data_IF_134520326388
#
_entry.id   IF_134520326388
#
_cell.length_a   1.000
_cell.length_b   1.000
_cell.length_c   1.000
_cell.angle_alpha   90.00
_cell.angle_beta   90.00
_cell.angle_gamma   90.00
#
_symmetry.space_group_name_H-M   'P 1'
#
loop_
_entity.id
_entity.type
_entity.pdbx_description
1 polymer ?
#
# COMPACT_ATOMS: atom_id res chain seq x y z
N UNK A 1 4.81 -31.12 -35.79
CA UNK A 1 5.04 -30.50 -34.42
C UNK A 1 4.05 -29.63 -33.84
N UNK A 2 3.31 -29.98 -32.73
CA UNK A 2 2.39 -28.70 -32.80
C UNK A 2 2.73 -27.19 -32.50
N UNK A 3 2.01 -25.97 -33.37
CA UNK A 3 2.42 -25.25 -33.18
C UNK A 3 2.69 -24.65 -31.64
N UNK A 4 3.54 -23.46 -31.52
CA UNK A 4 3.42 -22.78 -29.99
C UNK A 4 2.29 -22.49 -29.90
N UNK A 5 2.39 -22.59 -28.05
CA UNK A 5 0.97 -22.72 -27.42
C UNK A 5 0.88 -21.08 -27.30
N UNK A 6 -0.29 -20.32 -27.74
CA UNK A 6 -0.19 -18.76 -27.72
C UNK A 6 -0.31 -18.35 -26.35
N UNK A 7 0.62 -17.64 -25.84
CA UNK A 7 1.14 -17.04 -24.81
C UNK A 7 -0.36 -16.39 -23.91
N UNK A 8 -0.33 -16.98 -22.71
CA UNK A 8 -1.76 -16.77 -21.87
C UNK A 8 -1.28 -14.82 -21.64
N UNK A 9 -2.35 -13.69 -21.67
CA UNK A 9 -1.90 -12.39 -21.82
C UNK A 9 -2.51 -12.28 -20.10
N UNK A 10 -2.18 -11.78 -19.64
CA UNK A 10 -1.92 -11.10 -17.89
C UNK A 10 -1.52 -9.40 -17.40
N UNK A 11 -2.69 -8.79 -17.56
CA UNK A 11 -2.61 -6.90 -17.17
C UNK A 11 -2.36 -7.15 -15.99
N UNK A 12 -1.56 -6.34 -14.89
CA UNK A 12 -1.35 -5.89 -14.00
C UNK A 12 -1.63 -4.41 -13.46
N UNK A 13 -2.54 -4.12 -12.83
CA UNK A 13 -2.75 -2.85 -12.54
C UNK A 13 -1.93 -2.38 -11.37
N UNK A 14 -1.10 -1.26 -11.55
CA UNK A 14 0.13 -0.98 -10.63
C UNK A 14 -1.11 0.00 -9.15
N UNK A 15 0.12 -0.24 -8.37
CA UNK A 15 -0.92 1.09 -6.85
C UNK A 15 -0.59 2.51 -6.92
N UNK A 16 0.78 2.16 -8.13
CA UNK A 16 1.50 3.98 -8.38
C UNK A 16 1.81 3.80 -9.02
N UNK A 17 2.60 5.13 -10.02
CA UNK A 17 3.59 5.66 -11.06
C UNK A 17 4.99 4.40 -10.52
N UNK A 18 5.25 3.36 -11.88
CA UNK A 18 5.91 2.58 -11.58
C UNK A 18 7.58 2.93 -10.35
N UNK A 19 7.79 2.45 -9.71
CA UNK A 19 8.65 2.62 -8.69
C UNK A 19 9.66 1.45 -7.96
N UNK A 20 10.31 1.45 -7.06
CA UNK A 20 10.87 0.61 -6.23
C UNK A 20 9.85 -1.29 -5.77
N UNK A 21 9.01 -0.88 -5.85
CA UNK A 21 7.95 -1.81 -5.40
C UNK A 21 7.99 -2.81 -6.28
N UNK A 22 7.93 -2.23 -7.49
CA UNK A 22 7.51 -2.80 -8.85
C UNK A 22 9.08 -3.52 -9.47
N UNK A 23 9.81 -3.36 -9.30
CA UNK A 23 10.99 -4.06 -10.04
C UNK A 23 11.42 -4.92 -9.91
N UNK A 24 10.85 -6.03 -9.16
CA UNK A 24 10.43 -7.74 -8.99
C UNK A 24 10.01 -7.97 -10.26
N UNK A 25 8.80 -7.21 -11.01
CA UNK A 25 7.36 -7.30 -12.30
C UNK A 25 8.75 -6.96 -13.25
N UNK A 26 8.99 -5.51 -13.07
CA UNK A 26 10.18 -5.73 -14.25
C UNK A 26 11.22 -6.33 -14.73
N UNK A 27 11.85 -6.96 -13.52
CA UNK A 27 12.93 -7.95 -13.89
C UNK A 27 12.47 -9.01 -14.61
N UNK A 28 11.52 -9.62 -13.94
CA UNK A 28 11.10 -10.41 -14.48
C UNK A 28 10.30 -10.60 -15.99
N UNK A 29 9.76 -9.71 -16.52
CA UNK A 29 9.40 -9.11 -17.88
C UNK A 29 10.92 -9.25 -18.36
N UNK A 30 12.23 -8.58 -17.92
CA UNK A 30 13.15 -8.41 -18.80
C UNK A 30 13.87 -9.93 -18.75
N UNK A 31 14.24 -10.46 -17.90
CA UNK A 31 14.37 -11.82 -17.90
C UNK A 31 13.65 -12.70 -18.83
N UNK A 32 12.57 -12.75 -19.01
CA UNK A 32 11.88 -13.71 -19.97
C UNK A 32 11.26 -14.88 -18.87
N UNK A 33 11.02 -14.31 -17.61
CA UNK A 33 10.28 -15.58 -16.38
C UNK A 33 9.03 -15.94 -17.06
N UNK A 34 8.26 -14.61 -17.17
CA UNK A 34 6.84 -14.79 -17.64
C UNK A 34 7.11 -15.98 -19.12
N UNK A 35 7.77 -15.43 -20.04
CA UNK A 35 7.42 -15.78 -21.35
C UNK A 35 7.90 -17.40 -21.24
N UNK A 36 8.93 -17.68 -20.61
CA UNK A 36 9.69 -18.84 -20.15
C UNK A 36 8.18 -19.90 -19.24
N UNK A 37 7.39 -19.22 -18.48
CA UNK A 37 6.37 -20.29 -17.92
C UNK A 37 5.87 -20.97 -18.36
N UNK A 38 5.16 -22.16 -17.72
CA UNK A 38 3.80 -22.73 -18.23
C UNK A 38 2.60 -22.85 -17.75
N UNK A 39 1.95 -22.35 -18.47
CA UNK A 39 1.61 -22.10 -19.88
C UNK A 39 2.58 -20.55 -19.83
N UNK A 40 3.14 -20.86 -20.93
CA UNK A 40 3.37 -19.13 -21.12
C UNK A 40 2.93 -17.78 -21.18
N UNK A 41 3.63 -16.84 -20.88
CA UNK A 41 2.68 -15.64 -20.10
C UNK A 41 3.22 -14.67 -20.88
N UNK A 42 2.29 -13.38 -21.35
CA UNK A 42 2.37 -12.63 -21.86
C UNK A 42 1.97 -11.21 -20.82
N UNK A 43 2.66 -11.02 -19.96
CA UNK A 43 2.24 -9.77 -19.06
C UNK A 43 2.84 -8.24 -19.59
N UNK A 44 1.43 -7.71 -18.99
CA UNK A 44 1.64 -6.29 -19.30
C UNK A 44 1.17 -5.77 -18.25
N UNK A 45 2.38 -4.26 -17.63
CA UNK A 45 2.08 -3.19 -16.75
C UNK A 45 0.69 -2.24 -16.95
N UNK A 46 -0.11 -1.75 -16.02
CA UNK A 46 -0.56 -0.62 -16.49
C UNK A 46 -0.44 -0.06 -15.14
N UNK A 47 0.37 1.45 -15.72
CA UNK A 47 0.37 2.12 -14.76
C UNK A 47 -0.76 3.25 -14.26
N UNK A 48 -0.99 3.79 -13.02
CA UNK A 48 -1.99 4.45 -13.03
C UNK A 48 -2.26 6.05 -13.31
N UNK A 49 -1.24 6.15 -14.13
CA UNK A 49 -0.88 7.62 -14.67
C UNK A 49 -1.36 7.58 -16.00
N UNK A 50 -1.49 6.49 -16.97
CA UNK A 50 -1.86 6.12 -18.00
C UNK A 50 -3.46 6.75 -18.09
N UNK A 51 -4.41 6.95 -17.21
CA UNK A 51 -5.71 7.56 -17.06
C UNK A 51 -5.99 9.07 -16.40
N UNK A 52 -4.37 9.39 -15.63
CA UNK A 52 -4.26 10.58 -14.25
C UNK A 52 -4.85 9.74 -12.85
N UNK A 53 -5.06 8.67 -12.66
CA UNK A 53 -5.21 7.73 -11.32
C UNK A 53 -6.75 8.06 -11.54
N UNK A 54 -7.43 8.20 -12.99
CA UNK A 54 -8.92 8.22 -12.25
C UNK A 54 -9.60 6.92 -12.36
N UNK A 55 -9.18 6.00 -12.38
CA UNK A 55 -9.77 4.72 -12.02
C UNK A 55 -8.67 4.03 -10.98
N UNK A 56 -9.08 3.65 -9.69
CA UNK A 56 -7.86 3.16 -8.93
C UNK A 56 -7.49 1.55 -9.55
N UNK A 57 -6.35 0.89 -8.94
CA UNK A 57 -5.99 -0.48 -9.15
C UNK A 57 -7.17 -1.32 -8.73
N UNK A 58 -7.61 -0.79 -7.87
CA UNK A 58 -8.91 -2.30 -7.20
C UNK A 58 -10.03 -1.76 -8.13
N UNK A 59 -10.48 -0.82 -8.47
CA UNK A 59 -11.79 -0.59 -9.07
C UNK A 59 -11.17 -1.28 -10.74
N UNK A 60 -10.03 -0.49 -11.26
CA UNK A 60 -9.93 -1.40 -12.85
C UNK A 60 -9.79 -3.02 -12.68
N UNK A 61 -9.46 -3.60 -11.62
CA UNK A 61 -9.60 -5.28 -11.05
C UNK A 61 -10.70 -5.48 -11.19
N UNK A 62 -11.40 -4.94 -10.40
CA UNK A 62 -12.83 -5.31 -10.23
C UNK A 62 -13.98 -5.16 -11.20
N UNK A 63 -13.63 -3.86 -12.51
CA UNK A 63 -14.30 -4.17 -13.76
C UNK A 63 -13.86 -5.14 -14.67
N UNK A 64 -12.87 -5.91 -14.60
CA UNK A 64 -12.34 -6.99 -15.51
C UNK A 64 -11.09 -6.18 -16.63
N UNK A 65 -10.76 -4.59 -15.98
CA UNK A 65 -9.60 -4.09 -16.53
C UNK A 65 -7.95 -4.64 -16.43
N UNK A 66 -8.24 -5.42 -15.65
CA UNK A 66 -6.93 -6.13 -15.68
C UNK A 66 -7.32 -7.56 -14.67
N UNK A 67 -6.38 -8.76 -14.62
CA UNK A 67 -6.69 -9.96 -14.65
C UNK A 67 -5.58 -9.78 -12.54
N UNK A 68 -4.63 -8.75 -12.49
CA UNK A 68 -4.18 -8.71 -11.49
C UNK A 68 -3.94 -7.34 -10.74
N UNK A 69 -4.16 -6.57 -9.77
CA UNK A 69 -3.51 -5.27 -9.44
C UNK A 69 -2.82 -5.56 -8.33
N UNK A 70 -1.84 -4.82 -8.04
CA UNK A 70 -1.46 -3.93 -6.54
C UNK A 70 -1.95 -2.80 -5.95
N UNK A 71 -2.77 -3.29 -5.07
CA UNK A 71 -3.87 -2.98 -3.65
C UNK A 71 -3.01 -2.92 -2.12
N UNK A 72 -3.17 -1.90 -1.03
CA UNK A 72 -3.28 -1.92 -0.38
C UNK A 72 -4.07 -3.15 0.19
N UNK A 73 -4.00 -4.05 1.99
CA UNK A 73 -4.97 -4.86 2.14
C UNK A 73 -6.11 -4.37 2.39
N UNK A 74 -6.39 -2.73 2.61
CA UNK A 74 -7.63 -2.09 2.80
C UNK A 74 -8.47 -2.22 1.63
N UNK A 75 -7.66 -2.40 0.41
CA UNK A 75 -8.88 -2.13 -0.47
C UNK A 75 -9.49 -3.46 -1.04
N UNK A 76 -8.71 -4.62 -0.39
CA UNK A 76 -9.18 -6.07 -0.40
C UNK A 76 -10.30 -6.48 0.64
N UNK A 77 -10.50 -5.68 1.83
CA UNK A 77 -10.97 -5.46 2.46
C UNK A 77 -12.40 -4.66 2.43
N UNK A 78 -12.31 -3.70 1.96
CA UNK A 78 -13.42 -2.61 1.20
C UNK A 78 -14.02 -3.56 0.39
N UNK A 79 -13.83 -4.03 -0.90
CA UNK A 79 -14.48 -4.52 -1.83
C UNK A 79 -14.87 -5.53 -1.35
N UNK A 80 -14.32 -6.74 -0.48
CA UNK A 80 -15.34 -7.62 0.69
C UNK A 80 -16.34 -7.29 1.10
N UNK A 81 -16.37 -6.14 1.65
CA UNK A 81 -17.43 -5.44 2.27
C UNK A 81 -17.78 -4.07 1.79
N UNK A 82 -17.77 -4.29 0.45
CA UNK A 82 -18.76 -3.16 -0.39
C UNK A 82 -20.03 -3.43 0.00
N UNK A 83 -20.84 -2.46 0.67
CA UNK A 83 -22.31 -1.66 0.82
C UNK A 83 -22.78 -2.48 -0.56
N UNK A 84 -24.45 -3.23 -0.16
CA UNK A 84 -24.66 -3.71 -0.85
C UNK A 84 -24.08 -5.07 -1.66
N UNK A 85 -23.04 -5.21 -1.56
CA UNK A 85 -22.73 -6.61 -2.08
C UNK A 85 -22.58 -7.07 -3.19
N UNK A 86 -22.38 -6.18 -4.27
CA UNK A 86 -22.65 -6.58 -5.55
C UNK A 86 -20.83 -6.16 -6.22
N UNK A 87 -19.83 -5.22 -5.10
CA UNK A 87 -18.61 -5.65 -5.81
C UNK A 87 -17.91 -6.77 -5.98
N UNK A 88 -17.42 -7.39 -7.50
CA UNK A 88 -16.40 -8.64 -7.02
C UNK A 88 -15.50 -8.95 -5.91
N UNK A 89 -15.84 -9.89 -4.87
CA UNK A 89 -14.60 -10.15 -3.94
C UNK A 89 -13.05 -10.64 -4.25
N UNK A 90 -12.39 -9.41 -4.69
CA UNK A 90 -11.09 -9.76 -4.94
C UNK A 90 -10.35 -9.99 -3.77
N UNK A 91 -9.58 -10.99 -4.03
CA UNK A 91 -8.62 -11.86 -3.14
C UNK A 91 -7.17 -11.59 -3.20
N UNK A 92 -6.67 -10.76 -2.12
CA UNK A 92 -5.07 -11.14 -2.31
C UNK A 92 -4.56 -12.63 -2.44
N UNK A 93 -3.37 -12.56 -3.35
CA UNK A 93 -2.69 -13.96 -3.78
C UNK A 93 -1.25 -13.93 -3.48
N UNK A 94 -0.75 -12.77 -3.12
CA UNK A 94 0.61 -12.79 -2.82
C UNK A 94 1.20 -10.98 -1.83
N UNK A 95 1.86 -10.94 -0.66
CA UNK A 95 2.33 -10.06 -0.68
C UNK A 95 3.39 -9.70 -1.17
N UNK A 96 3.71 -8.11 -2.05
CA UNK A 96 5.23 -7.74 -2.45
C UNK A 96 5.99 -7.22 -1.76
N UNK A 97 5.73 -6.89 -0.42
CA UNK A 97 6.83 -6.76 0.60
C UNK A 97 6.16 -7.44 2.11
N UNK A 98 7.40 -7.88 2.60
CA UNK A 98 7.44 -8.80 3.16
C UNK A 98 7.71 -8.96 4.64
N UNK A 99 7.56 -7.39 4.99
CA UNK A 99 7.36 -6.30 6.70
C UNK A 99 6.90 -4.98 5.89
N UNK A 100 6.83 -4.38 7.05
CA UNK A 100 6.14 -3.28 6.30
C UNK A 100 7.68 -2.13 6.07
N UNK A 101 7.04 -1.42 5.04
CA UNK A 101 8.00 -0.16 4.62
C UNK A 101 7.51 1.08 4.46
N UNK A 102 6.27 0.90 4.74
CA UNK A 102 5.27 2.80 4.95
C UNK A 102 5.42 2.86 5.78
N UNK A 103 4.68 4.01 6.00
CA UNK A 103 5.23 5.30 7.01
C UNK A 103 4.05 6.57 7.11
N UNK A 104 3.72 7.09 8.04
CA UNK A 104 2.94 8.40 8.20
C UNK A 104 3.91 9.15 8.41
N UNK A 105 4.69 10.78 7.42
CA UNK A 105 5.51 10.93 7.32
C UNK A 105 4.84 12.45 7.88
N UNK A 106 6.33 13.07 8.51
CA UNK A 106 6.15 14.23 9.22
C UNK A 106 7.58 15.57 8.32
N UNK A 107 7.57 16.73 8.49
CA UNK A 107 9.01 17.35 8.19
C UNK A 107 9.48 17.38 9.61
N UNK A 108 11.11 16.93 9.86
CA UNK A 108 11.57 16.76 11.35
C UNK A 108 11.48 18.14 11.84
N UNK A 109 11.65 19.45 10.93
CA UNK A 109 11.60 20.90 11.20
C UNK A 109 10.39 21.50 11.33
N UNK A 110 9.39 20.85 11.34
CA UNK A 110 7.46 20.81 11.70
C UNK A 110 7.39 20.99 13.07
N UNK A 111 8.89 19.84 14.11
CA UNK A 111 8.35 19.88 15.75
C UNK A 111 6.92 18.26 15.67
N UNK A 112 6.34 18.04 15.16
CA UNK A 112 5.59 16.78 14.71
C UNK A 112 6.16 15.87 15.25
N UNK A 113 6.91 15.65 15.91
CA UNK A 113 7.94 14.11 16.59
C UNK A 113 7.13 12.79 16.96
N UNK A 114 5.91 12.43 16.91
CA UNK A 114 5.14 11.87 17.30
C UNK A 114 3.44 11.89 16.57
N UNK A 115 2.93 10.83 16.55
CA UNK A 115 1.73 10.88 15.82
C UNK A 115 0.78 11.19 16.94
N UNK A 116 0.48 11.60 17.98
CA UNK A 116 -0.49 12.49 18.81
C UNK A 116 -0.15 13.49 18.74
N UNK A 117 1.04 14.26 17.76
CA UNK A 117 0.97 15.90 17.82
C UNK A 117 -0.04 16.40 16.46
N UNK A 118 0.12 15.71 15.56
CA UNK A 118 -1.15 15.45 14.74
C UNK A 118 -2.18 16.08 14.31
N UNK A 119 -2.93 16.22 16.00
CA UNK A 119 -4.28 17.02 16.75
C UNK A 119 -3.82 18.25 15.68
N UNK A 120 -5.11 18.82 15.03
CA UNK A 120 -5.49 20.02 14.73
C UNK A 120 -4.37 20.55 13.47
N UNK A 121 -3.40 19.25 12.27
CA UNK A 121 -2.96 19.43 11.60
C UNK A 121 -3.39 19.00 10.29
N UNK A 122 -2.58 19.08 9.38
CA UNK A 122 -3.40 18.69 7.78
C UNK A 122 -2.72 17.57 7.38
N UNK A 123 -3.70 16.27 6.87
CA UNK A 123 -2.63 15.11 6.31
C UNK A 123 -3.81 15.41 5.06
N UNK A 124 -2.04 15.62 3.98
CA UNK A 124 -2.51 14.88 2.82
C UNK A 124 -2.72 13.37 2.25
N UNK A 125 -4.03 13.16 1.96
CA UNK A 125 -4.66 12.02 2.33
C UNK A 125 -4.87 11.40 0.66
N UNK A 126 -4.62 9.58 0.54
CA UNK A 126 -5.16 9.58 -0.66
C UNK A 126 -6.92 9.19 -0.26
N UNK A 127 -7.66 9.63 0.63
CA UNK A 127 -8.98 9.79 0.68
C UNK A 127 -9.74 8.14 0.39
N UNK A 128 -8.83 7.35 0.43
CA UNK A 128 -9.40 5.68 0.25
C UNK A 128 -9.72 5.50 1.72
N UNK A 129 -10.76 4.53 1.43
CA UNK A 129 -11.74 3.86 2.70
C UNK A 129 -11.78 4.10 3.96
N UNK A 130 -10.40 3.63 4.26
CA UNK A 130 -10.34 3.20 5.52
C UNK A 130 -9.39 4.34 6.19
N UNK A 131 -8.44 5.09 5.00
CA UNK A 131 -6.96 5.34 5.40
C UNK A 131 -7.23 6.65 6.79
N UNK A 132 -8.08 7.55 6.66
CA UNK A 132 -8.32 8.20 7.45
C UNK A 132 -8.78 8.12 8.89
N UNK A 133 -9.28 7.21 8.94
CA UNK A 133 -9.64 6.50 10.15
C UNK A 133 -8.76 5.38 10.76
N UNK A 134 -7.56 4.96 10.47
CA UNK A 134 -6.60 4.28 10.32
C UNK A 134 -5.28 5.62 11.09
N UNK A 135 -5.41 6.57 10.42
CA UNK A 135 -4.51 7.79 10.80
C UNK A 135 -5.42 8.12 12.34
N UNK A 136 -6.37 7.88 12.44
CA UNK A 136 -7.39 8.44 13.01
C UNK A 136 -6.79 7.55 14.66
N UNK A 137 -6.64 6.60 14.59
CA UNK A 137 -6.76 5.02 15.04
C UNK A 137 -5.08 5.35 15.79
N UNK A 138 -4.28 5.58 14.64
CA UNK A 138 -2.65 6.05 15.18
C UNK A 138 -2.20 7.15 16.11
N UNK A 139 -3.15 8.19 16.38
CA UNK A 139 -3.38 9.44 16.75
C UNK A 139 -3.61 9.06 18.07
N UNK A 140 -4.47 8.38 18.58
CA UNK A 140 -5.48 7.92 19.21
C UNK A 140 -4.41 7.08 20.77
N UNK A 141 -3.96 6.26 19.75
CA UNK A 141 -3.14 5.28 20.28
C UNK A 141 -2.36 5.53 20.96
N UNK A 142 -1.43 6.46 20.25
CA UNK A 142 0.21 6.94 20.47
C UNK A 142 -0.29 8.24 21.52
N UNK A 143 -1.72 9.04 21.95
CA UNK A 143 -2.39 9.63 22.74
C UNK A 143 -2.41 9.08 23.94
N UNK A 144 -2.53 7.61 23.62
CA UNK A 144 -2.93 7.31 24.91
C UNK A 144 -1.76 6.27 25.96
N UNK A 145 -0.87 6.03 24.52
CA UNK A 145 0.41 5.69 25.00
C UNK A 145 1.54 6.87 25.87
N UNK A 146 1.71 8.15 25.41
CA UNK A 146 2.04 9.67 26.14
C UNK A 146 1.48 9.32 27.03
N UNK A 147 -0.34 9.54 27.44
CA UNK A 147 -0.23 9.85 28.38
C UNK A 147 0.07 8.52 29.85
N UNK A 148 0.65 7.72 29.15
CA UNK A 148 0.58 6.52 30.39
C UNK A 148 2.36 6.85 30.48
N UNK A 149 3.31 7.17 29.51
CA UNK A 149 4.23 7.38 29.47
C UNK A 149 4.98 8.61 30.53
N UNK A 150 3.85 9.85 30.39
CA UNK A 150 3.69 10.97 31.00
C UNK A 150 3.48 10.43 33.14
N UNK A 151 2.95 10.03 33.25
CA UNK A 151 2.19 9.33 34.56
C UNK A 151 3.24 8.84 35.39
N UNK A 152 4.13 7.62 34.44
CA UNK A 152 4.95 6.96 34.75
C UNK A 152 6.00 8.00 35.08
N UNK A 153 6.40 8.88 34.23
CA UNK A 153 7.63 9.53 34.84
C UNK A 153 7.31 10.33 35.80
N UNK A 154 6.07 11.05 36.06
CA UNK A 154 5.49 11.99 36.81
C UNK A 154 5.71 11.02 38.48
N UNK A 155 5.89 10.03 38.30
CA UNK A 155 5.72 8.53 39.32
C UNK A 155 7.39 8.49 39.91
N UNK A 156 7.83 8.62 38.77
CA UNK A 156 9.15 8.31 39.06
C UNK A 156 10.13 9.31 39.36
N UNK A 157 10.13 10.64 39.55
CA UNK A 157 10.25 11.88 39.88
C UNK A 157 9.85 12.07 41.71
N UNK A 158 9.08 11.29 42.13
CA UNK A 158 8.63 11.58 43.60
C UNK A 158 8.11 13.00 43.44
N UNK A 159 6.80 12.91 43.19
CA UNK A 159 5.91 13.76 42.43
C UNK A 159 4.63 13.06 43.65
N UNK A 160 4.30 13.30 44.85
CA UNK A 160 3.09 12.86 45.83
C UNK A 160 1.81 13.47 44.78
N UNK A 161 1.25 12.20 44.06
CA UNK A 161 -0.05 12.31 43.75
C UNK A 161 -0.62 13.13 43.03
N UNK A 162 0.28 14.36 42.24
CA UNK A 162 -0.18 15.73 41.53
C UNK A 162 -0.59 15.06 40.16
N UNK A 163 -1.30 15.64 39.94
CA UNK A 163 -1.64 15.38 38.35
C UNK A 163 -0.86 15.56 37.22
N UNK A 164 -0.97 14.33 36.60
CA UNK A 164 0.39 14.24 35.45
C UNK A 164 0.02 15.28 34.57
N UNK A 165 1.53 15.60 34.18
CA UNK A 165 1.31 16.75 32.74
C UNK A 165 0.18 16.21 32.19
N UNK A 166 -0.27 17.85 31.45
CA UNK A 166 -0.99 17.85 30.44
C UNK A 166 -0.74 17.41 29.27
N UNK A 167 -1.02 15.92 28.52
CA UNK A 167 -0.66 15.67 27.35
C UNK A 167 -1.62 16.40 26.36
N UNK A 168 -1.27 17.44 25.90
CA UNK A 168 -1.79 17.96 24.64
C UNK A 168 -1.48 17.18 23.23
N UNK A 169 -2.27 16.70 22.76
CA UNK A 169 -2.73 15.61 21.86
C UNK A 169 -3.06 14.35 21.65
N UNK A 170 -3.45 13.26 20.52
CA UNK A 170 -3.83 11.89 20.60
C UNK A 170 -5.22 12.06 20.77
N UNK A 171 -6.25 13.19 20.51
CA UNK A 171 -7.83 13.01 20.56
C UNK A 171 -8.39 12.24 18.97
N UNK A 172 -7.38 12.01 17.81
CA UNK A 172 -7.46 12.03 16.57
C UNK A 172 -8.43 12.89 15.77
N UNK A 173 -8.41 14.13 15.90
CA UNK A 173 -8.96 14.91 15.27
C UNK A 173 -7.36 16.30 14.69
N UNK A 174 -8.01 15.96 13.38
CA UNK A 174 -7.41 16.55 12.13
C UNK A 174 -7.82 17.22 10.65
N UNK A 175 -7.31 17.83 9.98
CA UNK A 175 -7.63 18.42 8.75
C UNK A 175 -7.31 17.09 7.69
N UNK A 176 -8.30 16.43 6.96
CA UNK A 176 -8.04 15.58 5.73
C UNK A 176 -8.11 17.01 4.07
N UNK A 177 -6.89 16.40 3.70
CA UNK A 177 -6.99 17.51 2.26
C UNK A 177 -6.63 16.39 1.15
N UNK A 178 -7.28 16.51 -0.06
CA UNK A 178 -7.34 15.23 -0.98
C UNK A 178 -6.48 16.25 -2.01
N UNK A 179 -5.27 16.34 -2.00
CA UNK A 179 -4.38 17.48 -3.39
C UNK A 179 -4.29 15.81 -4.10
N UNK A 180 -4.76 16.04 -5.46
CA UNK A 180 -4.52 14.87 -6.69
C UNK A 180 -3.27 13.86 -6.39
N UNK A 181 -3.89 12.72 -7.04
CA UNK A 181 -3.23 11.67 -6.05
C UNK A 181 -1.92 11.60 -6.87
N UNK A 182 -1.80 12.01 -8.00
CA UNK A 182 0.39 12.07 -7.87
C UNK A 182 0.52 13.16 -7.77
N UNK A 183 0.13 14.21 -6.80
CA UNK A 183 0.67 15.82 -6.30
C UNK A 183 1.19 15.40 -4.71
N UNK A 184 -0.10 14.39 -4.36
CA UNK A 184 0.30 14.26 -2.53
C UNK A 184 1.17 14.55 -1.77
N UNK A 185 2.66 13.76 -2.42
CA UNK A 185 4.05 14.01 -2.09
C UNK A 185 4.79 15.84 -2.14
N UNK A 186 4.17 16.30 -3.62
CA UNK A 186 4.30 17.64 -3.61
C UNK A 186 3.65 18.77 -3.00
N UNK A 187 2.71 18.35 -2.22
CA UNK A 187 2.05 19.09 -1.77
C UNK A 187 2.48 19.00 -0.56
N UNK A 188 2.95 18.20 0.12
CA UNK A 188 3.54 17.57 1.25
C UNK A 188 4.94 18.42 1.50
N UNK A 189 5.25 18.28 0.01
CA UNK A 189 6.79 19.32 0.85
C UNK A 189 6.52 20.65 0.28
N UNK A 190 5.68 21.41 -0.35
CA UNK A 190 4.96 22.73 -0.38
C UNK A 190 4.56 23.26 1.20
N UNK A 191 4.14 22.47 2.24
CA UNK A 191 3.77 22.82 2.87
C UNK A 191 2.42 23.03 3.17
N UNK A 192 1.49 22.47 2.04
CA UNK A 192 0.00 22.35 1.89
C UNK A 192 -0.47 21.29 2.77
N UNK A 193 0.31 20.50 3.44
CA UNK A 193 0.35 19.50 4.13
C UNK A 193 1.39 19.40 5.40
N UNK A 194 0.61 18.90 6.17
CA UNK A 194 1.66 18.82 7.79
C UNK A 194 2.16 17.30 7.73
N UNK A 195 1.71 16.10 7.17
CA UNK A 195 1.94 14.87 7.05
C UNK A 195 1.11 14.38 5.71
N UNK A 196 1.75 13.28 5.89
CA UNK A 196 1.19 12.11 4.45
C UNK A 196 1.84 10.97 4.39
N UNK A 197 0.92 10.12 4.16
CA UNK A 197 1.61 8.64 4.17
C UNK A 197 2.60 8.10 2.65
N UNK A 198 3.46 7.67 3.29
CA UNK A 198 4.35 7.11 2.29
C UNK A 198 5.32 5.58 2.48
N UNK A 199 5.81 5.81 1.23
CA UNK A 199 6.71 4.25 0.82
C UNK A 199 8.36 4.95 1.20
N UNK A 200 8.82 4.28 2.28
CA UNK A 200 9.99 4.58 2.96
C UNK A 200 11.29 4.62 1.47
N UNK A 201 11.22 3.60 1.13
CA UNK A 201 11.99 2.96 -0.12
C UNK A 201 11.88 3.72 -1.45
N UNK A 202 10.54 4.30 -1.35
CA UNK A 202 10.27 5.48 -2.21
C UNK A 202 10.30 6.93 -2.10
N UNK A 203 9.75 7.44 -1.67
CA UNK A 203 9.55 8.86 -1.05
C UNK A 203 10.46 9.18 -0.12
N UNK A 204 10.82 8.21 0.60
CA UNK A 204 12.27 8.12 2.18
C UNK A 204 13.12 8.40 1.28
N UNK A 205 13.27 8.12 0.08
CA UNK A 205 14.89 8.24 -0.71
C UNK A 205 14.60 9.39 -0.93
N UNK A 206 13.09 9.67 -2.20
CA UNK A 206 13.59 11.30 -2.48
C UNK A 206 14.06 12.30 -1.36
N UNK A 207 13.28 12.17 -0.25
CA UNK A 207 13.41 13.01 0.84
C UNK A 207 15.01 13.31 1.21
N UNK A 208 15.57 12.29 1.39
CA UNK A 208 16.99 12.19 1.94
C UNK A 208 17.84 12.32 1.06
N UNK A 209 18.02 12.14 -0.63
CA UNK A 209 18.77 12.49 -1.61
C UNK A 209 18.47 14.05 -1.75
N UNK A 210 17.47 14.57 -1.37
CA UNK A 210 16.75 16.32 -1.23
C UNK A 210 17.47 17.15 -0.20
N UNK A 211 17.89 15.89 0.90
CA UNK A 211 18.18 17.23 2.42
C UNK A 211 17.29 17.09 2.79
N UNK A 212 16.18 16.02 2.92
CA UNK A 212 15.50 16.57 3.57
C UNK A 212 14.84 15.20 4.17
N UNK A 213 15.06 15.97 5.62
CA UNK A 213 14.63 14.81 7.25
C UNK A 213 13.42 14.91 7.69
N UNK A 214 12.94 13.58 7.98
CA UNK A 214 11.38 13.42 7.99
C UNK A 214 11.42 12.43 9.36
N UNK A 215 10.80 12.75 10.29
CA UNK A 215 9.34 11.75 11.68
C UNK A 215 9.34 11.38 9.93
N UNK A 216 9.51 9.48 10.54
CA UNK A 216 8.63 8.36 10.17
C UNK A 216 8.12 7.42 11.26
N UNK A 217 6.40 7.01 10.78
CA UNK A 217 5.58 7.15 11.99
C UNK A 217 5.16 5.52 10.65
N UNK A 218 5.75 4.30 11.45
CA UNK A 218 5.08 3.22 11.12
C UNK A 218 3.70 2.88 11.40
N UNK A 219 2.74 2.21 11.08
CA UNK A 219 1.74 2.12 11.45
C UNK A 219 1.58 0.92 12.41
N UNK A 220 2.44 0.03 12.21
CA UNK A 220 2.59 -1.41 13.00
C UNK A 220 2.74 -1.21 13.72
N UNK A 221 3.29 0.06 14.71
CA UNK A 221 3.40 0.35 15.87
C UNK A 221 2.56 0.72 16.71
N UNK A 222 1.49 1.23 16.31
CA UNK A 222 0.42 1.78 16.79
C UNK A 222 -1.39 0.88 16.76
N UNK A 223 -1.12 0.02 15.45
CA UNK A 223 -2.13 -0.52 14.49
C UNK A 223 -2.08 -1.71 14.54
N UNK A 224 -2.82 -3.03 14.48
CA UNK A 224 -3.13 -3.98 13.69
C UNK A 224 -3.21 -3.66 11.86
N UNK A 225 -1.95 -3.75 11.26
CA UNK A 225 -1.87 -3.02 10.37
C UNK A 225 -1.72 -4.58 9.15
N UNK A 226 -2.40 -4.59 7.63
CA UNK A 226 -2.33 -5.51 7.10
C UNK A 226 -0.71 -5.46 6.42
N UNK A 227 -1.12 -6.09 5.07
CA UNK A 227 0.03 -6.17 4.31
C UNK A 227 0.11 -5.29 3.23
N UNK A 228 0.86 -4.37 2.79
CA UNK A 228 1.19 -3.19 1.69
C UNK A 228 2.57 -3.08 1.37
N UNK A 229 2.66 -3.12 -0.24
CA UNK A 229 0.86 -3.68 -1.21
C UNK A 229 0.96 -5.24 -1.16
N UNK A 230 -0.20 -5.76 -1.30
CA UNK A 230 -0.31 -6.71 -1.98
C UNK A 230 -0.96 -7.19 -3.26
N UNK A 231 -0.37 -7.97 -3.91
CA UNK A 231 -1.21 -8.93 -5.34
C UNK A 231 -2.79 -8.91 -5.12
N UNK A 232 -3.83 -8.41 -5.66
CA UNK A 232 -5.15 -8.90 -5.80
C UNK A 232 -5.45 -9.72 -7.02
N UNK A 233 -5.73 -10.90 -6.95
CA UNK A 233 -6.80 -11.00 -8.36
C UNK A 233 -8.42 -10.92 -8.05
N UNK A 234 -8.72 -10.98 -9.81
CA UNK A 234 -10.27 -11.13 -9.67
C UNK A 234 -10.41 -12.03 -9.20
N UNK A 235 -11.65 -12.38 -8.79
CA UNK A 235 -12.57 -13.97 -8.53
C UNK A 235 -12.95 -14.54 -9.94
N UNK A 236 -12.88 -14.59 -10.83
CA UNK A 236 -13.03 -15.11 -12.33
C UNK A 236 -11.95 -15.35 -12.49
N UNK A 237 -10.62 -14.24 -12.72
CA UNK A 237 -9.19 -14.81 -12.74
C UNK A 237 -8.66 -16.30 -11.98
N UNK A 238 -9.03 -16.36 -10.49
CA UNK A 238 -8.67 -17.47 -9.96
C UNK A 238 -9.46 -18.58 -10.02
N UNK A 239 -10.42 -18.55 -10.77
CA UNK A 239 -11.59 -19.25 -11.05
C UNK A 239 -11.52 -20.41 -12.27
N UNK A 240 -11.55 -19.49 -13.13
CA UNK A 240 -11.21 -19.82 -14.41
C UNK A 240 -9.79 -20.23 -15.56
N UNK A 241 -8.61 -19.47 -14.61
CA UNK A 241 -7.36 -19.49 -15.07
C UNK A 241 -6.26 -19.91 -14.46
N UNK A 242 -6.73 -20.62 -13.17
CA UNK A 242 -5.83 -21.07 -11.72
C UNK A 242 -4.62 -21.44 -12.18
N UNK A 243 -4.32 -22.23 -13.52
CA UNK A 243 -2.96 -22.32 -13.79
C UNK A 243 -1.91 -21.05 -14.31
N UNK A 244 -2.45 -20.45 -14.59
CA UNK A 244 -2.10 -19.20 -15.95
C UNK A 244 -1.08 -18.29 -14.24
N UNK A 245 -2.42 -18.18 -12.83
CA UNK A 245 -2.20 -17.45 -11.71
C UNK A 245 -1.08 -18.04 -10.83
N UNK A 246 -0.68 -19.56 -11.17
CA UNK A 246 0.04 -20.42 -10.39
C UNK A 246 1.63 -19.94 -11.55
N UNK A 247 1.40 -20.24 -12.68
CA UNK A 247 2.79 -19.56 -13.43
C UNK A 247 2.76 -18.30 -13.42
N UNK A 248 2.25 -17.30 -13.11
CA UNK A 248 2.82 -15.93 -13.05
C UNK A 248 3.35 -15.89 -11.83
N UNK A 249 2.56 -16.10 -10.79
CA UNK A 249 3.29 -16.00 -9.06
C UNK A 249 4.83 -16.45 -8.96
N UNK A 250 4.68 -17.94 -9.75
CA UNK A 250 6.25 -18.59 -10.20
C UNK A 250 7.15 -17.52 -10.71
N UNK A 251 6.90 -17.37 -12.22
CA UNK A 251 7.57 -15.67 -12.18
C UNK A 251 8.46 -14.89 -11.65
N UNK A 252 7.12 -14.10 -11.14
CA UNK A 252 7.11 -12.76 -10.15
C UNK A 252 8.18 -13.18 -9.16
N UNK A 253 8.42 -14.52 -8.20
CA UNK A 253 8.44 -15.14 -7.22
C UNK A 253 10.12 -15.13 -8.26
N UNK A 254 10.28 -15.79 -9.06
CA UNK A 254 12.15 -15.50 -9.33
C UNK A 254 12.57 -14.60 -9.75
N UNK A 255 11.30 -12.83 -10.15
CA UNK A 255 12.09 -12.14 -10.73
C UNK A 255 12.17 -11.00 -9.21
N UNK A 256 11.51 -11.51 -8.44
CA UNK A 256 11.49 -10.23 -6.71
C UNK A 256 12.78 -11.33 -6.44
N UNK A 257 12.92 -12.44 -6.29
CA UNK A 257 14.10 -13.05 -5.55
C UNK A 257 15.15 -12.47 -6.33
N UNK A 258 15.54 -12.45 -7.33
CA UNK A 258 16.84 -12.55 -8.17
C UNK A 258 16.92 -10.03 -7.90
N UNK A 259 15.93 -9.55 -7.82
CA UNK A 259 15.45 -8.24 -7.60
C UNK A 259 16.47 -7.99 -6.21
N UNK A 260 15.69 -9.05 -5.12
CA UNK A 260 16.76 -9.06 -3.73
C UNK A 260 17.87 -8.98 -3.90
N UNK A 261 18.67 -10.30 -4.41
CA UNK A 261 19.93 -9.98 -4.58
C UNK A 261 20.88 -9.06 -5.39
N UNK A 262 20.13 -8.86 -6.60
CA UNK A 262 21.00 -7.59 -7.69
C UNK A 262 19.93 -6.48 -7.83
N UNK A 263 19.49 -5.66 -6.95
CA UNK A 263 18.48 -4.48 -6.45
C UNK A 263 18.81 -3.77 -7.38
N UNK A 264 20.28 -3.40 -8.00
CA UNK A 264 20.77 -2.30 -9.10
C UNK A 264 20.37 -3.08 -10.60
N UNK A 265 20.26 -4.56 -10.85
CA UNK A 265 20.08 -4.65 -11.88
C UNK A 265 17.93 -4.82 -12.39
N UNK A 266 17.77 -4.94 -11.19
CA UNK A 266 16.20 -4.53 -11.07
C UNK A 266 16.02 -3.06 -11.51
N UNK A 267 16.53 -2.52 -10.85
CA UNK A 267 16.51 -1.02 -10.95
C UNK A 267 16.77 -0.90 -12.22
N UNK A 268 17.34 -1.10 -13.00
CA UNK A 268 17.74 -0.89 -14.67
C UNK A 268 17.02 -1.62 -15.48
N UNK A 269 16.49 -2.94 -14.68
CA UNK A 269 15.20 -3.41 -15.49
C UNK A 269 13.97 -2.33 -15.35
N UNK A 270 13.65 -2.11 -14.55
CA UNK A 270 12.52 -0.87 -14.68
C UNK A 270 12.79 0.09 -15.65
N UNK A 271 13.80 0.50 -15.49
CA UNK A 271 14.14 2.25 -15.95
C UNK A 271 13.81 1.58 -17.09
N UNK A 272 14.20 0.51 -17.74
CA UNK A 272 14.29 0.54 -19.23
C UNK A 272 12.93 -0.15 -19.80
N UNK A 273 12.16 -0.69 -19.29
CA UNK A 273 10.78 -0.67 -19.52
C UNK A 273 9.83 0.55 -19.51
N UNK A 274 10.27 1.32 -18.49
CA UNK A 274 9.59 2.38 -18.63
C UNK A 274 9.94 3.27 -19.64
N UNK A 275 11.07 3.35 -19.86
CA UNK A 275 11.80 4.02 -21.02
C UNK A 275 11.22 3.66 -22.75
N UNK A 276 10.79 3.11 -23.07
CA UNK A 276 10.72 1.55 -24.09
C UNK A 276 9.07 2.18 -24.28
N UNK A 277 8.51 2.15 -22.80
CA UNK A 277 6.51 2.34 -22.82
C UNK A 277 6.62 3.59 -22.66
N UNK A 278 7.17 4.73 -22.24
CA UNK A 278 7.33 6.03 -22.55
C UNK A 278 7.87 6.09 -24.67
N UNK A 279 8.71 5.76 -25.11
CA UNK A 279 9.05 6.10 -26.60
C UNK A 279 7.67 5.11 -27.26
N UNK A 280 7.18 4.05 -26.80
CA UNK A 280 5.91 3.38 -27.61
C UNK A 280 4.41 4.12 -27.53
N UNK A 281 4.62 5.59 -26.87
CA UNK A 281 3.61 6.23 -26.38
C UNK A 281 2.70 5.64 -25.66
N UNK A 282 2.76 4.39 -25.11
CA UNK A 282 2.27 3.85 -23.76
C UNK A 282 2.02 4.88 -22.53
N UNK A 283 2.93 5.21 -22.20
CA UNK A 283 3.33 6.02 -20.59
C UNK A 283 4.05 7.37 -21.32
N UNK A 284 3.15 8.36 -22.15
CA UNK A 284 3.62 9.58 -22.78
C UNK A 284 3.99 10.46 -21.60
N UNK A 285 3.35 10.31 -20.56
CA UNK A 285 4.05 11.75 -19.44
C UNK A 285 4.84 11.03 -18.10
N UNK A 286 4.89 10.04 -18.32
CA UNK A 286 6.40 9.38 -17.28
C UNK A 286 7.50 9.99 -17.43
N UNK A 287 8.14 10.36 -16.68
CA UNK A 287 9.63 10.69 -16.79
C UNK A 287 10.32 9.65 -17.09
N UNK A 288 10.92 9.36 -18.17
CA UNK A 288 11.96 8.85 -19.46
C UNK A 288 13.53 9.71 -19.55
N UNK A 289 14.80 8.40 -19.11
CA UNK A 289 14.07 7.40 -18.17
C UNK A 289 13.87 7.93 -16.46
N UNK A 290 14.08 7.27 -16.24
CA UNK A 290 13.61 6.95 -14.60
C UNK A 290 14.79 7.73 -14.09
N UNK A 291 15.05 8.70 -13.20
CA UNK A 291 16.51 9.11 -12.52
C UNK A 291 17.69 7.96 -12.41
N UNK A 292 18.63 7.86 -12.13
CA UNK A 292 19.60 6.27 -12.38
C UNK A 292 19.59 6.78 -10.97
N UNK A 293 20.25 7.56 -10.44
CA UNK A 293 20.45 7.73 -8.85
C UNK A 293 19.41 7.23 -7.93
N UNK A 294 18.30 7.86 -7.93
CA UNK A 294 17.25 7.79 -7.50
C UNK A 294 16.51 6.18 -7.29
N UNK A 295 16.55 5.59 -8.88
CA UNK A 295 16.37 4.25 -8.68
C UNK A 295 17.31 3.60 -8.34
N UNK A 296 18.37 3.68 -7.70
CA UNK A 296 19.51 2.15 -7.63
C UNK A 296 19.32 2.88 -5.84
N UNK A 297 19.08 3.72 -5.51
CA UNK A 297 18.78 3.64 -4.15
C UNK A 297 17.66 3.57 -3.59
N UNK A 298 16.47 3.54 -4.12
CA UNK A 298 15.20 3.04 -3.70
C UNK A 298 14.84 1.47 -4.14
N UNK A 299 16.13 0.68 -5.09
CA UNK A 299 15.77 -0.29 -5.36
C UNK A 299 16.85 -1.44 -3.94
N UNK A 300 17.92 -0.46 -3.41
CA UNK A 300 18.49 -0.78 -2.48
C UNK A 300 18.18 -0.70 -1.13
N UNK A 301 16.82 0.62 -1.19
CA UNK A 301 16.14 0.32 0.05
C UNK A 301 15.25 -0.45 0.27
N UNK A 302 14.82 -0.66 -1.22
CA UNK A 302 13.01 -1.57 -1.05
C UNK A 302 13.82 -3.53 -0.65
N UNK A 303 14.83 -3.45 -1.27
CA UNK A 303 15.28 -5.24 -1.19
C UNK A 303 15.29 -6.26 -0.04
N UNK A 304 15.71 -5.95 0.87
CA UNK A 304 15.21 -6.15 2.02
C UNK A 304 13.75 -6.75 2.38
N UNK A 305 13.11 -5.99 2.13
CA UNK A 305 11.64 -6.14 1.72
C UNK A 305 10.90 -7.02 1.17
N UNK A 306 11.23 -7.84 -0.15
CA UNK A 306 11.21 -7.83 -1.05
C UNK A 306 11.41 -9.77 -0.88
N UNK A 307 12.22 -10.07 0.01
CA UNK A 307 12.33 -11.61 0.16
C UNK A 307 11.82 -11.88 1.71
N UNK A 308 11.03 -12.70 2.28
CA UNK A 308 11.32 -13.28 3.48
C UNK A 308 11.49 -14.73 3.39
N UNK A 309 11.17 -15.35 4.95
CA UNK A 309 11.45 -15.83 5.22
C UNK A 309 11.77 -17.45 5.07
N UNK A 310 9.95 -17.09 4.21
CA UNK A 310 8.95 -18.25 2.88
C UNK A 310 9.01 -18.24 1.43
N UNK A 311 9.85 -16.66 1.01
CA UNK A 311 10.00 -16.48 -0.29
C UNK A 311 9.58 -15.16 -0.37
N UNK A 312 9.59 -14.93 -1.35
CA UNK A 312 8.88 -13.42 -1.68
C UNK A 312 7.31 -14.03 -1.83
N UNK A 313 6.38 -13.34 -1.60
CA UNK A 313 4.51 -13.34 -1.86
C UNK A 313 3.87 -13.99 -0.49
N UNK A 314 5.06 -14.89 -0.13
CA UNK A 314 3.70 -15.16 1.72
C UNK A 314 3.08 -14.68 2.59
N UNK A 315 1.97 -14.63 2.79
CA UNK A 315 1.14 -13.72 3.39
C UNK A 315 1.16 -14.17 4.96
N UNK A 316 1.30 -13.60 5.72
CA UNK A 316 0.53 -14.06 7.36
C UNK A 316 -0.38 -13.99 7.38
N UNK A 317 -1.50 -14.90 7.35
CA UNK A 317 -2.51 -15.16 7.65
C UNK A 317 -3.13 -14.40 9.23
N UNK A 318 -2.20 -14.64 10.18
CA UNK A 318 -2.56 -13.89 11.81
C UNK A 318 -2.37 -12.45 11.14
N UNK A 319 -1.93 -12.04 10.61
CA UNK A 319 -1.83 -10.82 10.03
C UNK A 319 -2.73 -10.09 9.39
N UNK A 320 -3.57 -11.14 8.50
CA UNK A 320 -4.32 -10.51 7.90
C UNK A 320 -6.22 -10.63 9.02
N UNK A 321 -5.86 -11.87 10.11
CA UNK A 321 -6.87 -11.87 11.32
C UNK A 321 -6.82 -10.91 12.02
N UNK A 322 -5.81 -10.22 12.47
CA UNK A 322 -5.21 -8.89 13.46
C UNK A 322 -5.99 -7.85 12.71
N UNK A 323 -5.75 -7.49 11.64
CA UNK A 323 -6.13 -6.66 10.60
C UNK A 323 -7.69 -6.11 11.32
N UNK A 324 -8.30 -7.46 10.25
CA UNK A 324 -9.79 -7.20 10.13
C UNK A 324 -10.49 -6.95 11.62
N UNK A 325 -9.53 -7.92 12.54
CA UNK A 325 -9.96 -7.39 14.17
C UNK A 325 -9.33 -6.53 14.60
N UNK A 326 -8.84 -5.48 13.90
CA UNK A 326 -8.62 -4.35 14.41
C UNK A 326 -9.85 -3.02 13.53
N UNK A 327 -9.74 -3.39 12.31
CA UNK A 327 -10.85 -2.55 11.87
C UNK A 327 -12.21 -2.73 12.36
N UNK A 328 -12.80 -3.86 12.65
CA UNK A 328 -13.85 -4.70 13.36
C UNK A 328 -14.35 -3.45 14.50
N UNK A 329 -12.83 -3.93 15.35
CA UNK A 329 -13.06 -3.07 16.71
C UNK A 329 -13.02 -1.76 17.19
N UNK A 330 -11.89 -1.33 16.08
CA UNK A 330 -11.81 0.48 16.34
C UNK A 330 -13.48 0.96 15.25
N UNK A 331 -14.72 0.29 14.70
CA UNK A 331 -15.46 0.44 14.90
C UNK A 331 -15.77 1.01 12.84
N UNK A 332 -14.42 0.69 12.48
CA UNK A 332 -13.98 0.77 10.78
C UNK A 332 -14.55 0.22 9.77
N UNK A 333 -15.78 -1.13 10.08
CA UNK A 333 -16.33 -1.87 9.31
C UNK A 333 -18.03 -1.29 8.81
N UNK A 334 -18.01 -0.62 8.31
CA UNK A 334 -19.04 0.28 8.08
C UNK A 334 -19.59 0.12 7.22
N UNK A 335 -20.95 0.47 6.39
CA UNK A 335 -21.21 0.77 5.57
C UNK A 335 -21.43 1.89 4.60
N UNK A 336 -20.94 2.93 5.06
CA UNK A 336 -20.84 4.45 4.60
C UNK A 336 -19.62 4.35 4.29
N UNK A 337 -19.15 4.27 2.42
CA UNK A 337 -17.86 4.15 1.96
C UNK A 337 -17.20 5.80 1.82
N UNK A 338 -15.91 5.87 2.36
CA UNK A 338 -15.05 7.48 2.02
C UNK A 338 -14.74 7.21 0.73
N UNK A 339 -14.46 8.07 0.11
CA UNK A 339 -13.93 8.19 -1.00
C UNK A 339 -13.95 9.82 -1.61
N UNK A 340 -12.85 9.47 -2.73
CA UNK A 340 -12.45 11.29 -3.01
C UNK A 340 -13.53 11.60 -4.58
N UNK A 341 -14.09 9.97 -4.82
CA UNK A 341 -15.05 10.29 -6.11
C UNK A 341 -16.47 11.26 -5.53
N UNK A 342 -17.12 11.55 -6.14
CA UNK A 342 -18.59 12.54 -6.44
C UNK A 342 -19.14 11.01 -5.14
N UNK A 343 -20.06 11.60 -4.19
CA UNK A 343 -21.18 10.61 -3.68
C UNK A 343 -20.20 10.01 -2.53
N UNK A 344 -19.06 9.90 -1.97
CA UNK A 344 -18.37 9.57 -1.04
C UNK A 344 -18.73 10.62 0.01
N UNK A 345 -18.26 9.08 1.23
CA UNK A 345 -18.58 10.28 2.86
C UNK A 345 -17.05 11.00 2.50
N UNK A 346 -16.94 11.88 3.42
CA UNK A 346 -15.70 12.85 3.43
C UNK A 346 -14.93 12.15 4.89
N UNK A 347 -13.92 12.27 5.54
CA UNK A 347 -13.76 11.85 6.64
C UNK A 347 -14.07 12.64 7.81
N UNK A 348 -14.94 13.69 7.89
CA UNK A 348 -15.54 14.41 8.75
C UNK A 348 -16.95 13.92 8.84
N UNK A 349 -17.54 13.92 7.71
CA UNK A 349 -18.97 12.96 7.74
C UNK A 349 -18.82 11.42 8.61
N UNK A 350 -17.85 10.84 8.35
CA UNK A 350 -17.42 9.40 9.12
C UNK A 350 -17.20 9.53 10.35
N UNK A 351 -16.63 10.60 11.07
CA UNK A 351 -16.22 11.12 12.30
C UNK A 351 -17.87 11.60 13.11
N UNK A 352 -18.58 12.24 12.74
CA UNK A 352 -19.82 12.19 13.46
C UNK A 352 -20.56 11.29 13.91
N UNK A 353 -21.06 11.26 15.10
CA UNK A 353 -21.86 10.39 15.41
C UNK A 353 -22.80 9.73 14.65
N UNK A 354 -23.11 8.77 14.52
CA UNK A 354 -23.17 8.20 13.62
C UNK A 354 -23.31 8.08 11.86
N UNK A 355 -22.22 8.99 11.59
CA UNK A 355 -22.14 9.57 10.48
C UNK A 355 -21.27 8.31 9.34
N UNK A 356 -20.68 7.10 10.08
CA UNK A 356 -20.08 6.48 9.69
C UNK A 356 -21.16 4.98 9.31
N UNK A 357 -22.27 5.16 9.50
CA UNK A 357 -23.45 4.10 9.41
C UNK A 357 -23.44 3.12 10.24
N UNK A 358 -24.14 1.69 9.33
CA UNK A 358 -24.49 1.05 10.18
C UNK A 358 -23.14 0.23 9.98
N UNK A 359 -23.17 -0.88 11.13
CA UNK A 359 -21.54 -1.83 10.75
C UNK A 359 -21.95 -2.83 10.22
N UNK A 360 -20.69 -3.09 9.64
CA UNK A 360 -20.61 -4.56 8.32
C UNK A 360 -19.78 -5.81 9.42
N UNK A 361 -20.22 -6.92 9.00
CA UNK A 361 -19.45 -7.98 9.87
C UNK A 361 -18.66 -8.49 8.80
N UNK A 362 -17.79 -8.37 10.27
CA UNK A 362 -16.05 -8.88 9.83
C UNK A 362 -15.66 -9.82 9.00
N UNK A 363 -14.91 -9.85 7.43
CA UNK A 363 -15.00 -11.03 7.17
C UNK A 363 -13.69 -11.72 7.50
N UNK A 364 -14.14 -13.64 7.36
CA UNK A 364 -12.76 -13.96 7.45
C UNK A 364 -11.50 -13.69 6.74
N UNK A 365 -9.72 -14.02 6.80
CA UNK A 365 -8.58 -13.98 6.53
C UNK A 365 -8.59 -14.69 5.40
N UNK A 366 -9.26 -16.08 5.44
CA UNK A 366 -9.31 -17.36 4.35
C UNK A 366 -10.36 -16.36 3.04
N UNK A 367 -11.21 -15.81 3.15
CA UNK A 367 -12.03 -14.99 2.09
C UNK A 367 -11.31 -14.10 1.35
N UNK A 368 -10.53 -13.54 1.97
CA UNK A 368 -9.68 -11.83 1.69
C UNK A 368 -8.25 -12.41 1.15
N UNK A 369 -7.63 -13.25 1.49
CA UNK A 369 -6.17 -13.99 1.04
C UNK A 369 -6.15 -15.18 1.02
N UNK A 370 -5.07 -15.70 0.34
CA UNK A 370 -4.76 -16.74 0.39
C UNK A 370 -3.39 -17.30 -0.22
N UNK A 371 -2.58 -18.26 0.23
CA UNK A 371 -1.51 -18.46 -0.34
C UNK A 371 -1.02 -19.98 -1.35
N UNK A 372 -2.56 -20.17 -1.27
CA UNK A 372 -2.48 -21.83 -2.05
C UNK A 372 -1.85 -21.69 -3.87
N UNK A 373 -1.58 -20.18 -4.79
CA UNK A 373 -1.21 -20.30 -5.86
C UNK A 373 0.37 -19.81 -5.55
N UNK A 374 0.84 -19.81 -4.47
CA UNK A 374 2.05 -19.74 -3.97
C UNK A 374 3.07 -20.62 -4.50
N UNK A 375 4.53 -20.63 -5.56
CA UNK A 375 5.02 -21.81 -5.10
C UNK A 375 5.80 -22.19 -3.75
N UNK A 376 5.71 -23.75 -3.55
CA UNK A 376 5.91 -23.63 -1.86
C UNK A 376 7.56 -23.31 -1.32
N UNK A 377 7.16 -22.73 0.11
CA UNK A 377 8.14 -22.25 0.81
C UNK A 377 9.41 -22.71 0.91
N UNK A 378 10.93 -21.89 0.59
CA UNK A 378 11.80 -22.91 0.39
C UNK A 378 12.30 -23.68 1.41
#
# INVERSE_FOLDING_TARGET
MAAPAQPARVRVALDWTPNANHIGLALAIQRGFFAEANPPLEVSLISPHADGYKTTPAARLADGGAELACVPSESVVSWATWPGGDKPKIRAVATLLQGSAHAIVTLKSSGISRPALLDGKKYASYGARYEGRIVQEMIRRDGARWREEAAAAAAASGGGAGAAPAVEGGTGVYSEVTPPMLDIWDAFLKGEADATWIFLPWEGVMARRAGIELNAFNPDDYVDYGHSPVMAAHPDFIRDKPDVLRAFLSAARRGYAEAAMFPEAAAEALRADVAERVASGEWPQLPAPLEEGLMRDAARAVAPYLVGRHGWGHMDMERWSKFVAFLDSAGLLTDKVQSRQPGGASLDDLRTPGGAGARVAPPAAGELATNEFLPPPL
#
